data_IF_112063428174
#
_entry.id   IF_112063428174
#
_cell.length_a   1.000
_cell.length_b   1.000
_cell.length_c   1.000
_cell.angle_alpha   90.00
_cell.angle_beta   90.00
_cell.angle_gamma   90.00
#
_symmetry.space_group_name_H-M   'P 1'
#
loop_
_entity.id
_entity.type
_entity.pdbx_description
1 polymer ?
#
# COMPACT_ATOMS: atom_id res chain seq x y z
N UNK A 1 -25.70 30.81 -35.81
CA UNK A 1 -24.56 31.00 -35.54
C UNK A 1 -23.71 29.85 -35.35
N UNK A 2 -22.83 29.19 -36.15
CA UNK A 2 -21.97 27.85 -36.70
C UNK A 2 -21.41 26.84 -35.69
N UNK A 3 -21.87 25.52 -36.13
CA UNK A 3 -21.46 24.41 -35.09
C UNK A 3 -20.04 24.44 -35.07
N UNK A 4 -19.67 23.42 -34.04
CA UNK A 4 -18.44 22.76 -34.42
C UNK A 4 -18.60 20.91 -33.95
N UNK A 5 -18.00 20.63 -34.92
CA UNK A 5 -17.96 18.37 -35.13
C UNK A 5 -17.29 17.73 -33.94
N UNK A 6 -17.88 17.27 -33.64
CA UNK A 6 -17.44 16.03 -32.84
C UNK A 6 -16.70 14.83 -33.20
N UNK A 7 -15.74 15.15 -33.08
CA UNK A 7 -14.33 13.59 -33.65
C UNK A 7 -14.49 12.72 -32.60
N UNK A 8 -14.86 11.52 -32.72
CA UNK A 8 -14.15 10.18 -31.94
C UNK A 8 -12.75 10.19 -32.31
N UNK A 9 -12.16 10.01 -31.31
CA UNK A 9 -10.83 10.05 -30.72
C UNK A 9 -10.75 8.52 -30.70
N UNK A 10 -10.68 7.61 -31.49
CA UNK A 10 -9.94 6.34 -31.66
C UNK A 10 -8.78 6.25 -31.08
N UNK A 11 -8.76 5.58 -29.85
CA UNK A 11 -7.45 4.65 -29.11
C UNK A 11 -7.21 3.75 -29.29
N UNK A 12 -5.82 3.71 -30.00
CA UNK A 12 -5.24 3.30 -30.66
C UNK A 12 -4.07 2.04 -29.19
N UNK A 13 -4.62 0.92 -28.93
CA UNK A 13 -4.03 0.39 -27.98
C UNK A 13 -2.42 0.18 -28.68
N UNK A 14 -1.71 0.96 -27.47
CA UNK A 14 0.15 0.62 -28.31
C UNK A 14 0.33 -0.27 -27.51
N UNK A 15 0.98 -1.32 -28.44
CA UNK A 15 1.56 -2.32 -27.30
C UNK A 15 2.45 -1.75 -27.06
N UNK A 16 2.86 -1.74 -25.09
CA UNK A 16 4.08 -1.84 -24.91
C UNK A 16 4.23 -3.18 -25.19
N UNK A 17 5.62 -2.72 -26.11
CA UNK A 17 7.01 -4.08 -25.65
C UNK A 17 7.47 -4.00 -24.48
N UNK A 18 7.73 -4.67 -23.88
CA UNK A 18 7.91 -5.05 -22.51
C UNK A 18 9.71 -4.84 -22.77
N UNK A 19 10.14 -3.86 -22.15
CA UNK A 19 11.61 -4.28 -22.31
C UNK A 19 12.49 -5.42 -22.03
N UNK A 20 13.07 -6.67 -22.49
CA UNK A 20 13.87 -7.44 -22.31
C UNK A 20 14.54 -6.77 -20.96
N UNK A 21 14.44 -7.33 -19.80
CA UNK A 21 15.23 -7.31 -18.84
C UNK A 21 16.94 -7.22 -18.99
N UNK A 22 17.44 -5.98 -18.68
CA UNK A 22 19.04 -6.27 -18.48
C UNK A 22 19.15 -7.20 -17.94
N UNK A 23 20.65 -8.07 -18.85
CA UNK A 23 21.36 -9.57 -18.23
C UNK A 23 21.99 -8.65 -16.67
N UNK A 24 20.90 -9.32 -15.80
CA UNK A 24 21.58 -9.61 -14.51
C UNK A 24 23.23 -10.10 -14.67
N UNK A 25 24.01 -9.35 -13.95
CA UNK A 25 25.64 -10.02 -13.97
C UNK A 25 25.68 -11.35 -13.05
N UNK A 26 26.53 -12.40 -13.60
CA UNK A 26 26.51 -13.75 -12.98
C UNK A 26 27.29 -13.40 -11.57
N UNK A 27 26.63 -13.49 -10.66
CA UNK A 27 26.97 -13.81 -9.11
C UNK A 27 28.36 -15.25 -9.52
N UNK A 28 29.58 -14.60 -9.19
CA UNK A 28 30.86 -15.20 -8.78
C UNK A 28 30.68 -15.67 -7.66
N UNK A 29 30.36 -17.47 -7.58
CA UNK A 29 30.39 -18.04 -6.44
C UNK A 29 31.99 -18.35 -6.45
N UNK A 30 32.92 -17.44 -5.78
CA UNK A 30 34.32 -17.26 -5.73
C UNK A 30 35.20 -17.24 -4.71
N UNK A 31 34.29 -17.82 -3.55
CA UNK A 31 35.54 -16.92 -2.28
C UNK A 31 36.02 -18.42 -2.05
N UNK A 32 36.85 -19.36 -2.00
CA UNK A 32 37.44 -20.36 -1.95
C UNK A 32 38.87 -19.84 -0.88
N UNK A 33 38.29 -19.36 0.43
CA UNK A 33 39.51 -19.01 1.24
C UNK A 33 40.91 -20.07 0.68
N UNK A 34 41.59 -20.45 0.10
CA UNK A 34 43.02 -20.93 0.61
C UNK A 34 43.44 -20.82 1.72
N UNK A 35 43.43 -22.10 2.57
CA UNK A 35 44.40 -21.80 3.35
C UNK A 35 45.88 -22.84 3.33
N UNK A 36 46.52 -22.01 2.93
CA UNK A 36 48.16 -22.67 2.47
C UNK A 36 48.99 -21.24 2.14
N UNK A 37 49.57 -20.89 3.56
CA UNK A 37 50.75 -20.69 3.78
C UNK A 37 51.25 -20.34 5.03
N UNK A 38 52.14 -21.12 5.84
CA UNK A 38 52.79 -21.26 7.08
C UNK A 38 53.87 -20.50 7.03
N UNK A 39 54.20 -19.29 6.82
CA UNK A 39 55.16 -18.81 7.18
C UNK A 39 55.90 -18.34 8.68
N UNK A 40 56.32 -19.28 9.12
CA UNK A 40 56.90 -19.33 10.42
C UNK A 40 58.40 -18.51 10.22
N UNK A 41 58.28 -17.10 10.42
CA UNK A 41 59.58 -16.36 10.80
C UNK A 41 59.13 -15.61 12.17
N UNK A 42 59.94 -16.07 13.19
CA UNK A 42 60.69 -15.82 14.66
C UNK A 42 61.24 -14.24 13.95
N UNK A 43 60.83 -13.44 15.33
CA UNK A 43 61.92 -12.29 15.10
C UNK A 43 61.56 -11.78 16.14
N UNK A 44 61.81 -11.48 17.44
CA UNK A 44 61.30 -10.97 18.43
C UNK A 44 61.68 -9.20 18.38
N UNK A 45 60.53 -8.76 18.98
CA UNK A 45 60.37 -7.58 19.75
C UNK A 45 59.57 -7.62 20.41
N UNK A 46 60.10 -7.32 22.06
CA UNK A 46 59.13 -7.35 23.32
C UNK A 46 58.77 -5.61 22.86
N UNK A 47 57.56 -4.94 22.51
CA UNK A 47 57.37 -3.85 23.16
C UNK A 47 55.73 -4.10 23.56
N UNK A 48 55.57 -4.13 24.46
CA UNK A 48 53.78 -4.09 25.13
C UNK A 48 53.15 -2.99 24.76
N UNK A 49 52.47 -3.08 23.12
CA UNK A 49 51.16 -2.83 22.68
C UNK A 49 50.57 -3.96 23.29
N UNK A 50 49.98 -4.17 24.59
CA UNK A 50 48.47 -4.64 24.66
C UNK A 50 47.16 -3.86 24.19
N UNK A 51 46.70 -4.42 22.93
CA UNK A 51 45.54 -3.85 22.26
C UNK A 51 44.97 -3.43 23.57
N UNK A 52 44.11 -2.54 23.05
CA UNK A 52 43.58 -1.93 24.06
C UNK A 52 41.70 -2.25 24.14
N UNK A 53 41.39 -2.93 25.62
CA UNK A 53 40.53 -3.94 25.82
C UNK A 53 38.97 -3.20 24.54
N UNK A 54 38.43 -4.30 23.72
CA UNK A 54 37.78 -4.04 23.01
C UNK A 54 36.86 -3.40 23.54
N UNK A 55 36.59 -1.85 23.37
CA UNK A 55 35.91 -0.70 23.84
C UNK A 55 34.51 -1.06 23.39
N UNK A 56 33.46 -1.45 24.26
CA UNK A 56 31.97 -1.82 24.57
C UNK A 56 31.93 -0.86 23.75
N UNK A 57 30.77 -1.37 22.58
CA UNK A 57 30.72 -1.21 21.30
C UNK A 57 29.36 0.44 21.64
N UNK A 58 29.73 1.48 22.05
CA UNK A 58 29.00 2.52 22.12
C UNK A 58 27.31 1.80 21.80
N UNK A 59 26.74 2.28 22.85
CA UNK A 59 24.94 2.08 22.48
C UNK A 59 24.96 2.85 21.29
N UNK A 60 25.42 4.06 21.20
CA UNK A 60 25.08 4.93 19.76
C UNK A 60 25.68 4.39 18.94
N UNK A 61 26.83 3.44 18.52
CA UNK A 61 27.05 2.33 17.62
C UNK A 61 26.06 1.37 17.52
N UNK A 62 25.74 1.02 17.93
CA UNK A 62 24.69 -0.02 17.93
C UNK A 62 23.86 0.00 17.18
N UNK A 63 23.73 1.31 18.43
CA UNK A 63 21.68 1.73 17.54
C UNK A 63 21.87 2.56 16.10
N UNK A 64 23.36 3.11 15.82
CA UNK A 64 23.15 3.07 14.35
C UNK A 64 23.45 2.01 13.57
N UNK A 65 24.11 1.29 14.25
CA UNK A 65 24.08 -0.10 13.16
C UNK A 65 22.78 -1.14 12.77
N UNK A 66 21.62 -1.09 14.05
CA UNK A 66 20.36 -1.57 14.08
C UNK A 66 19.50 -1.01 12.95
N UNK A 67 19.97 0.88 12.90
CA UNK A 67 18.94 1.62 11.96
C UNK A 67 19.44 1.11 10.40
N UNK A 68 20.54 0.77 10.08
CA UNK A 68 21.19 0.36 8.75
C UNK A 68 20.53 -0.79 8.14
N UNK A 69 20.83 -1.82 9.34
CA UNK A 69 19.94 -3.66 9.01
C UNK A 69 18.49 -3.00 8.71
N UNK A 70 18.18 -2.52 10.01
CA UNK A 70 16.43 -2.09 9.26
C UNK A 70 16.31 -1.72 8.63
N UNK A 71 16.57 -0.53 7.63
CA UNK A 71 16.55 0.08 6.41
C UNK A 71 17.05 -1.03 5.20
N UNK A 72 18.23 -1.80 5.43
CA UNK A 72 18.64 -2.66 4.63
C UNK A 72 17.35 -4.12 4.48
N UNK A 73 16.97 -4.18 5.50
CA UNK A 73 15.70 -5.01 5.32
C UNK A 73 14.45 -5.06 4.78
N UNK A 74 13.93 -3.54 5.25
CA UNK A 74 12.60 -3.27 4.95
C UNK A 74 13.07 -2.92 3.01
N UNK A 75 14.42 -2.66 2.34
CA UNK A 75 13.98 -2.23 1.09
C UNK A 75 14.45 -3.70 0.43
N UNK A 76 14.98 -5.01 1.12
CA UNK A 76 14.64 -6.54 0.78
C UNK A 76 13.26 -6.94 0.66
N UNK A 77 12.53 -6.67 1.67
CA UNK A 77 11.42 -6.97 1.74
C UNK A 77 10.36 -6.04 0.40
N UNK A 78 10.32 -4.81 0.23
CA UNK A 78 10.01 -3.97 -0.25
C UNK A 78 10.10 -4.61 -2.18
N UNK A 79 11.56 -5.07 -2.09
CA UNK A 79 11.96 -5.52 -3.81
C UNK A 79 11.30 -7.06 -3.71
N UNK A 80 11.12 -8.14 -2.66
CA UNK A 80 10.43 -8.98 -2.64
C UNK A 80 9.00 -8.96 -2.58
N UNK A 81 7.94 -7.47 -2.10
CA UNK A 81 6.93 -7.52 -2.46
C UNK A 81 6.27 -7.09 -4.02
N UNK A 82 7.31 -6.22 -3.96
CA UNK A 82 7.01 -5.46 -5.67
C UNK A 82 7.48 -6.74 -6.75
N UNK A 83 8.52 -7.68 -6.32
CA UNK A 83 8.18 -8.55 -7.62
C UNK A 83 6.86 -9.41 -7.51
N UNK A 84 6.31 -10.23 -6.41
CA UNK A 84 5.16 -10.78 -6.21
C UNK A 84 3.91 -9.73 -6.96
N UNK A 85 4.13 -9.04 -6.64
CA UNK A 85 2.86 -8.03 -7.21
C UNK A 85 2.97 -8.01 -8.48
N UNK A 86 4.17 -7.81 -8.93
CA UNK A 86 4.32 -7.60 -10.74
C UNK A 86 3.79 -8.94 -11.15
N UNK A 87 3.76 -9.91 -10.57
CA UNK A 87 3.06 -11.23 -11.55
C UNK A 87 1.30 -11.79 -11.19
N UNK A 88 0.62 -10.64 -9.89
CA UNK A 88 -0.16 -10.70 -9.60
C UNK A 88 -1.26 -9.64 -10.20
N UNK A 89 -0.38 -8.48 -10.85
CA UNK A 89 -1.02 -7.61 -11.54
C UNK A 89 -2.25 -7.02 -10.11
N UNK A 90 -2.28 -6.97 -8.80
CA UNK A 90 -2.55 -6.29 -7.71
C UNK A 90 -2.54 -4.72 -7.50
N UNK A 91 -1.25 -4.42 -8.05
CA UNK A 91 -0.32 -2.82 -7.63
C UNK A 91 -1.08 -2.04 -8.66
N UNK A 92 -1.73 -2.08 -9.84
CA UNK A 92 -3.00 -0.91 -10.27
C UNK A 92 -3.85 -0.96 -9.18
N UNK A 93 -4.80 -2.33 -8.67
CA UNK A 93 -5.89 -2.18 -8.17
C UNK A 93 -5.72 -1.54 -6.41
N UNK A 94 -4.57 -2.08 -6.16
CA UNK A 94 -4.33 -1.50 -4.78
C UNK A 94 -4.34 -0.29 -4.53
N UNK A 95 -3.49 0.57 -5.54
CA UNK A 95 -3.15 1.94 -5.48
C UNK A 95 -4.21 3.18 -5.68
N UNK A 96 -4.86 2.33 -6.99
CA UNK A 96 -6.52 2.98 -7.01
C UNK A 96 -7.46 2.97 -5.67
N UNK A 97 -7.48 2.25 -5.02
CA UNK A 97 -8.02 2.39 -4.02
C UNK A 97 -7.78 3.11 -2.72
N UNK A 98 -5.75 3.25 -2.69
CA UNK A 98 -5.20 4.30 -1.87
C UNK A 98 -5.76 5.53 -2.15
N UNK A 99 -5.64 5.75 -3.56
CA UNK A 99 -5.80 7.49 -4.41
C UNK A 99 -7.56 7.21 -3.89
N UNK A 100 -7.98 6.62 -3.81
CA UNK A 100 -9.61 6.75 -3.65
C UNK A 100 -9.66 7.67 -2.50
N UNK A 101 -8.82 6.90 -1.49
CA UNK A 101 -8.81 6.72 -0.23
C UNK A 101 -8.26 8.30 0.35
N UNK A 102 -7.28 8.40 -0.08
CA UNK A 102 -6.83 9.87 0.01
C UNK A 102 -7.39 11.09 -0.26
N UNK A 103 -8.09 10.94 -1.93
CA UNK A 103 -9.20 12.35 -2.54
C UNK A 103 -10.13 11.84 -1.43
N UNK A 104 -10.98 11.13 -1.42
CA UNK A 104 -11.74 11.13 -0.40
C UNK A 104 -11.89 12.20 1.36
N UNK A 105 -10.81 11.26 1.94
CA UNK A 105 -10.45 12.05 3.21
C UNK A 105 -10.19 13.46 3.10
N UNK A 106 -9.33 13.97 2.15
CA UNK A 106 -8.93 15.17 1.90
C UNK A 106 -10.04 16.19 2.02
N UNK A 107 -10.97 15.79 1.09
CA UNK A 107 -12.37 16.29 0.88
C UNK A 107 -13.47 16.69 1.75
N UNK A 108 -13.22 15.26 2.72
CA UNK A 108 -13.79 14.96 4.00
C UNK A 108 -13.69 16.40 5.07
N UNK A 109 -12.03 16.26 5.17
CA UNK A 109 -11.30 16.97 6.08
C UNK A 109 -12.29 18.62 5.63
N UNK A 110 -11.81 18.80 4.56
CA UNK A 110 -11.61 20.23 3.73
C UNK A 110 -13.46 20.68 3.77
N UNK A 111 -14.55 19.82 3.89
CA UNK A 111 -15.67 19.67 4.50
C UNK A 111 -16.24 20.40 6.03
N UNK A 112 -15.52 19.32 6.74
CA UNK A 112 -15.56 19.57 8.41
C UNK A 112 -15.08 20.95 8.69
N UNK A 113 -13.27 21.13 7.98
CA UNK A 113 -13.64 22.51 7.92
C UNK A 113 -14.02 24.00 7.77
N UNK A 114 -14.92 23.67 6.49
CA UNK A 114 -15.80 24.66 6.09
C UNK A 114 -17.13 24.88 7.21
N UNK A 115 -17.64 23.49 7.68
CA UNK A 115 -18.75 23.51 8.57
C UNK A 115 -18.62 24.38 10.27
N UNK A 116 -16.84 23.76 10.34
CA UNK A 116 -16.93 24.07 11.80
C UNK A 116 -14.95 25.01 11.95
N UNK A 117 -15.06 25.73 11.75
CA UNK A 117 -13.62 27.15 11.70
C UNK A 117 -12.36 26.75 12.47
N UNK A 118 -12.80 25.82 13.71
CA UNK A 118 -12.19 25.56 14.95
C UNK A 118 -11.56 24.16 14.27
N UNK A 119 -11.92 23.94 13.63
CA UNK A 119 -11.69 21.91 12.92
C UNK A 119 -10.27 22.46 12.29
N UNK A 120 -9.62 21.23 13.01
CA UNK A 120 -8.02 21.39 12.30
C UNK A 120 -8.02 20.64 11.43
N UNK A 121 -7.43 20.52 10.27
CA UNK A 121 -7.15 19.36 9.14
C UNK A 121 -6.14 18.24 9.21
N UNK A 122 -6.98 17.05 9.71
CA UNK A 122 -5.83 16.10 10.08
C UNK A 122 -5.44 15.05 8.47
N UNK A 123 -4.24 15.03 8.20
CA UNK A 123 -3.53 14.44 7.08
C UNK A 123 -3.92 12.92 7.32
N UNK A 124 -4.09 13.09 5.87
CA UNK A 124 -4.94 11.10 5.58
C UNK A 124 -3.86 10.18 5.83
N UNK A 125 -2.27 10.66 5.93
CA UNK A 125 -1.27 9.73 6.77
C UNK A 125 -1.14 9.93 8.39
N UNK A 126 -0.71 9.42 8.91
CA UNK A 126 -0.62 7.94 8.73
C UNK A 126 -1.83 6.91 8.57
N UNK A 127 -2.19 5.68 7.83
CA UNK A 127 -3.66 5.34 7.76
C UNK A 127 -3.43 4.34 9.09
N UNK A 128 -4.87 4.78 9.86
CA UNK A 128 -4.97 3.84 11.04
C UNK A 128 -6.65 3.72 11.00
N UNK A 129 -7.31 2.77 11.53
CA UNK A 129 -8.01 2.45 12.02
C UNK A 129 -9.60 2.82 11.76
N UNK A 130 -9.07 4.16 12.67
CA UNK A 130 -10.30 5.01 12.71
C UNK A 130 -10.52 5.87 11.26
N UNK A 131 -9.55 6.12 10.42
CA UNK A 131 -9.88 6.77 9.27
C UNK A 131 -10.23 6.21 8.37
N UNK A 132 -10.41 4.64 8.04
CA UNK A 132 -10.43 3.90 7.43
C UNK A 132 -11.69 3.28 7.66
N UNK A 133 -12.01 3.48 8.79
CA UNK A 133 -13.84 3.19 9.57
C UNK A 133 -14.40 4.18 8.72
N UNK A 134 -14.32 5.75 8.85
CA UNK A 134 -14.87 7.00 8.15
C UNK A 134 -14.99 6.52 7.01
N UNK A 135 -13.66 6.22 6.06
CA UNK A 135 -13.71 5.92 4.59
C UNK A 135 -14.83 4.68 4.19
N UNK A 136 -14.73 3.58 5.21
CA UNK A 136 -15.98 2.26 4.95
C UNK A 136 -17.43 2.71 5.02
N UNK A 137 -17.61 3.52 5.62
CA UNK A 137 -19.11 4.05 6.02
C UNK A 137 -19.17 4.96 4.51
N UNK A 138 -18.16 5.94 4.50
CA UNK A 138 -18.91 6.18 2.85
C UNK A 138 -18.56 5.57 1.33
N UNK A 139 -18.00 4.65 1.81
CA UNK A 139 -17.75 3.68 0.50
C UNK A 139 -18.89 2.29 0.73
N UNK A 140 -19.55 2.07 1.50
CA UNK A 140 -20.88 1.43 1.53
C UNK A 140 -22.26 2.21 1.48
N UNK A 141 -22.24 3.73 1.94
CA UNK A 141 -23.34 4.21 1.26
C UNK A 141 -22.98 5.01 -0.14
N UNK A 142 -22.06 5.61 -0.95
CA UNK A 142 -21.55 5.87 -1.94
C UNK A 142 -22.02 4.90 -3.30
N UNK A 143 -23.24 5.37 -4.18
CA UNK A 143 -23.09 4.75 -5.44
C UNK A 143 -22.51 4.26 -6.10
N UNK A 144 -22.46 2.84 -6.62
CA UNK A 144 -21.26 2.51 -7.77
C UNK A 144 -21.36 3.49 -9.03
N UNK A 145 -19.92 4.04 -9.52
CA UNK A 145 -19.41 5.15 -10.98
C UNK A 145 -19.71 3.52 -11.47
N UNK A 146 -20.63 4.20 -12.66
CA UNK A 146 -20.23 3.41 -14.16
C UNK A 146 -19.26 3.39 -14.80
N UNK A 147 -18.77 2.77 -15.51
CA UNK A 147 -16.78 2.11 -15.55
C UNK A 147 -16.94 2.81 -17.13
N UNK A 148 -16.18 4.67 -16.92
CA UNK A 148 -15.87 5.30 -18.07
C UNK A 148 -16.95 6.27 -18.30
N UNK A 149 -18.06 6.61 -17.24
CA UNK A 149 -19.20 7.83 -17.13
C UNK A 149 -18.86 8.45 -15.90
N UNK A 150 -19.25 9.58 -15.44
CA UNK A 150 -19.92 10.58 -14.30
C UNK A 150 -21.23 9.68 -13.83
N UNK A 151 -22.03 9.23 -15.07
CA UNK A 151 -23.18 8.53 -13.95
C UNK A 151 -22.95 7.47 -13.44
N UNK A 152 -23.73 8.06 -12.11
CA UNK A 152 -24.00 7.16 -10.81
C UNK A 152 -25.18 5.99 -11.00
N UNK A 153 -24.86 4.60 -11.12
CA UNK A 153 -25.85 3.97 -10.95
C UNK A 153 -26.80 3.82 -9.49
N UNK A 154 -28.31 4.16 -10.33
CA UNK A 154 -28.75 5.02 -8.50
C UNK A 154 -29.49 3.66 -8.22
N UNK A 155 -29.11 3.25 -6.57
CA UNK A 155 -29.30 2.23 -5.86
C UNK A 155 -28.43 0.91 -5.74
N UNK A 156 -27.14 1.48 -6.68
CA UNK A 156 -26.19 0.17 -6.59
C UNK A 156 -24.87 1.03 -5.47
N UNK A 157 -24.50 -0.13 -4.55
CA UNK A 157 -23.65 0.02 -3.56
C UNK A 157 -22.78 -1.13 -3.82
N UNK A 158 -21.09 -0.25 -2.93
CA UNK A 158 -20.43 -1.29 -3.65
C UNK A 158 -20.50 -2.73 -2.65
N UNK A 159 -20.43 -3.38 -3.09
CA UNK A 159 -20.32 -4.84 -2.63
C UNK A 159 -19.07 -5.31 -1.67
N UNK A 160 -19.14 -6.54 -1.44
CA UNK A 160 -18.37 -7.39 -0.62
C UNK A 160 -17.15 -7.07 -0.89
N UNK A 161 -17.06 -7.93 -2.11
CA UNK A 161 -15.54 -7.84 -2.82
C UNK A 161 -14.83 -6.38 -2.62
N UNK A 162 -15.95 -5.36 -3.07
CA UNK A 162 -14.42 -3.86 -2.96
C UNK A 162 -14.49 -3.32 -2.09
N UNK A 163 -15.13 -3.81 -0.38
CA UNK A 163 -15.01 -3.82 0.54
C UNK A 163 -13.39 -3.77 0.93
N UNK A 164 -13.56 -5.20 0.69
CA UNK A 164 -12.08 -6.29 0.99
C UNK A 164 -11.05 -5.40 0.73
N UNK A 165 -11.21 -5.57 -1.05
CA UNK A 165 -10.02 -4.87 -1.75
C UNK A 165 -9.85 -3.23 -1.42
N UNK A 166 -10.87 -2.67 -0.52
CA UNK A 166 -9.99 -1.38 0.14
C UNK A 166 -8.99 -1.59 1.16
N UNK A 167 -9.88 -2.29 2.23
CA UNK A 167 -9.14 -3.12 3.39
C UNK A 167 -8.22 -3.59 2.89
N UNK A 168 -7.53 -4.35 2.14
CA UNK A 168 -6.41 -5.00 2.21
C UNK A 168 -5.55 -3.88 1.13
N UNK A 169 -6.04 -3.09 0.23
CA UNK A 169 -5.18 -2.26 -0.69
C UNK A 169 -4.35 -1.03 0.66
N UNK A 170 -5.72 -0.98 1.53
CA UNK A 170 -4.88 0.29 2.35
C UNK A 170 -3.79 -0.59 3.47
N UNK A 171 -4.21 -1.64 4.05
CA UNK A 171 -3.47 -2.29 4.65
C UNK A 171 -2.16 -2.48 4.00
N UNK A 172 -1.95 -2.91 2.96
CA UNK A 172 -0.53 -3.32 2.49
C UNK A 172 -0.07 -1.46 2.13
N UNK A 173 -0.76 -0.91 1.94
CA UNK A 173 0.16 0.65 1.83
C UNK A 173 0.61 0.90 3.41
N UNK A 174 -0.33 0.94 4.40
CA UNK A 174 0.48 1.03 5.49
C UNK A 174 1.53 -0.12 5.97
N UNK A 175 1.85 -1.31 5.66
CA UNK A 175 2.72 -1.79 5.98
C UNK A 175 4.13 -1.68 5.23
N UNK A 176 3.74 -0.64 3.93
CA UNK A 176 4.74 -0.31 3.86
C UNK A 176 5.37 0.61 3.70
N UNK A 177 4.37 1.72 4.55
CA UNK A 177 5.26 3.25 5.36
C UNK A 177 5.18 3.06 6.64
N UNK A 178 4.81 2.16 7.45
CA UNK A 178 4.71 2.14 8.78
C UNK A 178 6.20 2.25 9.39
N UNK A 179 7.28 2.09 8.61
CA UNK A 179 8.53 2.66 8.98
C UNK A 179 8.87 4.11 9.05
N UNK A 180 8.32 5.18 8.75
CA UNK A 180 8.21 6.32 8.89
C UNK A 180 7.34 7.02 9.94
N UNK A 181 6.88 6.24 10.59
CA UNK A 181 5.96 6.31 11.97
C UNK A 181 6.10 5.87 13.09
N UNK A 182 7.16 5.91 13.56
CA UNK A 182 7.33 4.80 14.53
C UNK A 182 6.87 5.13 15.57
N UNK A 183 6.72 6.16 15.69
CA UNK A 183 5.84 7.11 17.25
C UNK A 183 4.39 6.81 17.39
N UNK A 184 3.86 6.35 15.98
CA UNK A 184 2.91 5.85 16.10
C UNK A 184 2.55 4.40 16.28
N UNK A 185 1.80 4.17 18.08
CA UNK A 185 1.33 2.43 17.72
C UNK A 185 0.48 2.03 16.86
N UNK A 186 -0.49 3.01 16.42
CA UNK A 186 -1.75 2.41 15.67
C UNK A 186 -1.46 2.20 13.93
N UNK A 187 -0.29 2.96 13.88
CA UNK A 187 0.53 2.06 12.16
C UNK A 187 1.09 0.91 12.64
N UNK A 188 0.65 0.04 13.42
CA UNK A 188 1.88 -1.21 14.09
C UNK A 188 0.37 -2.33 14.17
N UNK A 189 -0.86 -1.75 14.29
CA UNK A 189 -1.91 -2.76 14.65
C UNK A 189 -2.53 -3.18 13.54
N UNK A 190 -2.85 -4.68 13.16
CA UNK A 190 -2.92 -4.91 11.61
C UNK A 190 -4.64 -3.92 11.29
N UNK A 191 -4.92 -3.50 10.16
CA UNK A 191 -6.53 -2.82 10.47
C UNK A 191 -7.70 -4.10 10.59
N UNK A 192 -7.64 -5.43 9.48
CA UNK A 192 -8.13 -6.44 10.61
C UNK A 192 -8.52 -6.53 11.63
N UNK A 193 -7.39 -5.94 12.58
CA UNK A 193 -7.58 -6.81 14.12
C UNK A 193 -8.19 -5.98 14.83
N UNK A 194 -8.70 -4.65 13.90
CA UNK A 194 -9.37 -3.80 14.75
C UNK A 194 -11.13 -3.95 14.56
N UNK A 195 -11.85 -3.50 15.75
CA UNK A 195 -13.37 -3.97 15.85
C UNK A 195 -14.26 -3.39 14.99
N UNK A 196 -13.77 -2.12 14.43
CA UNK A 196 -14.79 -1.28 13.88
C UNK A 196 -14.68 -2.25 12.58
N UNK A 197 -12.93 -2.14 12.19
CA UNK A 197 -13.11 -2.68 10.74
C UNK A 197 -14.00 -4.00 10.49
N UNK A 198 -13.44 -5.14 11.37
CA UNK A 198 -14.22 -6.14 11.31
C UNK A 198 -15.60 -6.04 11.31
N UNK A 199 -16.51 -4.95 12.00
CA UNK A 199 -17.78 -5.16 12.29
C UNK A 199 -17.95 -4.80 10.35
N UNK A 200 -17.03 -3.97 9.63
CA UNK A 200 -17.80 -3.41 8.69
C UNK A 200 -17.47 -4.65 7.79
N UNK A 201 -17.04 -5.52 7.86
CA UNK A 201 -16.46 -6.72 6.65
C UNK A 201 -17.65 -7.48 7.04
N UNK A 202 -17.79 -7.89 8.43
CA UNK A 202 -19.27 -8.89 8.71
C UNK A 202 -20.57 -8.05 8.51
N UNK A 203 -20.77 -6.74 8.48
CA UNK A 203 -21.71 -6.25 7.77
C UNK A 203 -22.23 -6.42 6.18
N UNK A 204 -20.88 -5.98 5.52
CA UNK A 204 -20.73 -6.27 3.48
C UNK A 204 -20.84 -7.78 3.46
N UNK A 205 -20.70 -8.81 4.69
CA UNK A 205 -21.24 -10.25 4.50
C UNK A 205 -22.64 -10.50 4.83
N UNK A 206 -23.28 -9.78 5.51
CA UNK A 206 -24.43 -9.61 6.09
C UNK A 206 -25.48 -9.38 4.62
N UNK A 207 -25.39 -8.12 4.07
CA UNK A 207 -25.97 -7.42 3.15
C UNK A 207 -25.40 -7.74 1.93
N UNK A 208 -24.64 -8.63 1.51
CA UNK A 208 -24.38 -9.24 0.16
C UNK A 208 -25.55 -9.88 -0.50
N UNK A 209 -26.03 -10.89 -0.10
CA UNK A 209 -27.59 -11.24 -0.51
C UNK A 209 -28.54 -10.44 -0.44
N UNK A 210 -29.11 -9.66 0.38
CA UNK A 210 -30.22 -8.60 -0.32
C UNK A 210 -29.46 -7.63 -1.20
N UNK A 211 -28.29 -7.52 -1.80
CA UNK A 211 -27.71 -6.84 -2.97
C UNK A 211 -28.01 -7.77 -3.48
N UNK A 212 -27.33 -8.59 -4.05
CA UNK A 212 -27.76 -9.70 -5.00
C UNK A 212 -28.93 -9.68 -5.26
N UNK A 213 -30.11 -9.94 -4.82
CA UNK A 213 -31.15 -9.70 -4.80
C UNK A 213 -32.04 -8.60 -5.42
N UNK A 214 -31.69 -7.33 -4.85
CA UNK A 214 -31.98 -5.85 -5.44
C UNK A 214 -31.17 -5.82 -6.97
N UNK A 215 -30.01 -6.17 -6.76
CA UNK A 215 -29.79 -6.64 -8.62
C UNK A 215 -30.28 -6.98 -9.38
N UNK A 216 -30.55 -8.42 -9.06
CA UNK A 216 -31.50 -9.23 -9.48
C UNK A 216 -32.77 -8.47 -10.35
N UNK A 217 -33.50 -8.09 -9.50
CA UNK A 217 -34.77 -7.14 -9.03
C UNK A 217 -34.35 -6.48 -10.50
N UNK A 218 -33.45 -5.49 -10.31
CA UNK A 218 -33.11 -4.18 -10.96
C UNK A 218 -32.60 -4.60 -12.55
N UNK A 219 -32.37 -5.75 -12.90
CA UNK A 219 -32.05 -6.55 -14.20
C UNK A 219 -33.86 -6.56 -14.63
N UNK A 220 -34.53 -7.62 -13.63
CA UNK A 220 -35.88 -8.35 -13.92
C UNK A 220 -36.44 -7.31 -14.50
N UNK A 221 -36.56 -5.99 -13.90
CA UNK A 221 -37.18 -4.37 -14.06
C UNK A 221 -37.26 -4.38 -15.73
N UNK A 222 -36.30 -4.90 -16.18
CA UNK A 222 -35.55 -4.25 -17.49
C UNK A 222 -34.97 -2.67 -17.87
N UNK A 223 -33.98 -2.70 -18.00
CA UNK A 223 -33.00 -1.49 -18.43
C UNK A 223 -33.93 -1.19 -19.58
N UNK A 224 -35.52 -0.66 -19.62
CA UNK A 224 -36.21 0.25 -21.02
C UNK A 224 -35.33 1.62 -20.82
N UNK A 225 -34.18 2.16 -21.31
CA UNK A 225 -33.87 2.97 -21.92
C UNK A 225 -33.93 2.88 -23.52
N UNK A 226 -35.22 3.73 -23.58
CA UNK A 226 -35.25 3.70 -25.13
C UNK A 226 -34.29 5.19 -25.62
#
# INVERSE_FOLDING_TARGET
MPTPPSTPLGYKRRRIDVPLAPNLPPLDATGLISMDDLEIDSAVNSSQNTPPPPLLSSPEHIQKSMRVLDASTHAVRLSVTAQEQSEKGTEPVYRRHYSNYQTWFQMDQGTRNAQDSTWKEVPALPITATKVSLFLEYETSREKKKRNSSETHNGTTIGKSGILQAISALEWFRENHQHEYPNDPETRIKLRDDICIQAFESAAKHNEPKRAESAQAQKAAGTSVD
#
